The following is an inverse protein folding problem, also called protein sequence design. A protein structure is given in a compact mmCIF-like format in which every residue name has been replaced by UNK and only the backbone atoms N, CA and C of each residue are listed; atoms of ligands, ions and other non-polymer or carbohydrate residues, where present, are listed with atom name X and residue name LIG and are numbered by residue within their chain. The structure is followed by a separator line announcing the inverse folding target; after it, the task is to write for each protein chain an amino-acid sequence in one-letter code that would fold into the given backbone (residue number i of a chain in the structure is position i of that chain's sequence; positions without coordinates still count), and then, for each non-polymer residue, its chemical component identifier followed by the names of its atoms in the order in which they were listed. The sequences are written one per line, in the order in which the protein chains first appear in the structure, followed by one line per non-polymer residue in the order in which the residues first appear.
data_IF_635133314759
#
_entry.id   IF_635133314759
#
_cell.length_a   1.000
_cell.length_b   1.000
_cell.length_c   1.000
_cell.angle_alpha   90.00
_cell.angle_beta   90.00
_cell.angle_gamma   90.00
#
_symmetry.space_group_name_H-M   'P 1'
#
loop_
_entity.id
_entity.type
_entity.pdbx_description
1 polymer ?
#
# COMPACT_ATOMS: atom_id res chain seq x y z
N UNK A 1 -25.38 35.30 -13.47
CA UNK A 1 -25.10 34.57 -14.03
C UNK A 1 -23.65 35.13 -14.69
N UNK A 2 -22.64 34.54 -13.98
CA UNK A 2 -21.27 34.96 -14.18
C UNK A 2 -21.02 33.96 -15.16
N UNK A 3 -20.53 34.39 -16.23
CA UNK A 3 -19.36 33.84 -17.67
C UNK A 3 -18.17 34.06 -17.01
N UNK A 4 -17.55 33.29 -16.91
CA UNK A 4 -15.30 32.91 -17.23
C UNK A 4 -15.30 33.55 -18.48
N UNK A 5 -14.54 35.04 -18.55
CA UNK A 5 -13.79 34.97 -19.86
C UNK A 5 -13.17 34.71 -20.15
N UNK A 6 -12.29 33.36 -19.40
CA UNK A 6 -11.17 32.99 -19.71
C UNK A 6 -12.19 31.54 -20.66
N UNK A 7 -13.14 31.10 -20.37
CA UNK A 7 -13.16 29.33 -20.23
C UNK A 7 -14.59 29.14 -20.97
N UNK A 8 -15.19 30.61 -20.86
CA UNK A 8 -16.98 30.70 -21.27
C UNK A 8 -17.99 29.80 -21.08
N UNK A 9 -17.41 29.12 -19.50
CA UNK A 9 -17.75 28.25 -18.91
C UNK A 9 -18.97 29.43 -17.45
N UNK A 10 -20.37 28.64 -17.54
CA UNK A 10 -21.22 29.12 -16.88
C UNK A 10 -20.83 29.36 -15.14
N UNK A 11 -20.38 30.52 -14.37
CA UNK A 11 -20.49 30.10 -12.72
C UNK A 11 -21.60 30.47 -12.04
N UNK A 12 -21.86 30.25 -10.99
CA UNK A 12 -22.58 30.09 -10.00
C UNK A 12 -22.64 31.54 -9.31
N UNK A 13 -23.45 32.38 -8.91
CA UNK A 13 -22.66 34.12 -8.08
C UNK A 13 -21.95 33.84 -7.13
N UNK A 14 -21.89 33.03 -6.52
CA UNK A 14 -20.97 32.76 -5.04
C UNK A 14 -19.34 31.95 -5.31
N UNK A 15 -19.27 31.96 -6.64
CA UNK A 15 -17.82 31.14 -6.85
C UNK A 15 -16.69 32.38 -7.04
N UNK A 16 -15.95 32.03 -6.21
CA UNK A 16 -14.39 33.47 -6.11
C UNK A 16 -13.52 33.01 -7.13
N UNK A 17 -13.41 31.38 -7.97
CA UNK A 17 -12.29 31.41 -8.86
C UNK A 17 -13.22 30.40 -9.39
N UNK A 18 -12.92 30.22 -11.31
CA UNK A 18 -13.17 29.02 -11.97
C UNK A 18 -12.75 27.90 -11.76
N UNK A 19 -13.31 26.71 -11.30
CA UNK A 19 -13.11 25.20 -11.10
C UNK A 19 -12.05 25.05 -12.53
N UNK A 20 -12.27 25.11 -13.55
CA UNK A 20 -11.71 24.62 -14.70
C UNK A 20 -9.96 25.02 -15.05
N UNK A 21 -10.64 26.59 -14.79
CA UNK A 21 -9.03 27.27 -15.23
C UNK A 21 -8.66 27.93 -14.31
N UNK A 22 -9.10 28.13 -12.82
CA UNK A 22 -8.48 28.58 -12.25
C UNK A 22 -8.32 30.17 -11.58
N UNK A 23 -9.41 31.03 -13.09
CA UNK A 23 -9.00 32.58 -13.00
C UNK A 23 -9.77 32.89 -11.58
N UNK A 24 -9.72 34.11 -11.26
CA UNK A 24 -10.03 34.53 -10.12
C UNK A 24 -11.55 35.78 -10.70
N UNK A 25 -12.89 35.26 -10.33
CA UNK A 25 -13.88 35.95 -11.04
C UNK A 25 -14.16 37.19 -10.46
N UNK A 26 -13.54 38.32 -10.92
CA UNK A 26 -13.39 39.69 -11.06
C UNK A 26 -15.07 40.37 -11.11
N UNK A 27 -15.58 40.33 -9.87
CA UNK A 27 -17.25 40.66 -10.27
C UNK A 27 -18.04 40.66 -8.94
N UNK A 28 -17.48 40.45 -7.18
CA UNK A 28 -18.15 40.00 -6.35
C UNK A 28 -18.35 41.13 -5.21
N UNK A 29 -18.72 42.58 -5.16
CA UNK A 29 -19.03 43.28 -4.26
C UNK A 29 -17.71 43.84 -3.15
N UNK A 30 -17.49 44.93 -3.03
CA UNK A 30 -16.46 45.62 -1.72
C UNK A 30 -16.67 45.30 -0.82
N UNK A 31 -15.71 45.29 0.08
CA UNK A 31 -15.99 45.50 1.76
C UNK A 31 -14.29 45.87 2.16
N UNK A 32 -13.57 46.82 2.11
CA UNK A 32 -12.21 46.83 2.11
C UNK A 32 -11.46 46.37 3.52
N UNK A 33 -10.54 45.56 3.61
CA UNK A 33 -9.49 46.39 4.33
C UNK A 33 -8.19 45.29 4.20
N UNK A 34 -6.90 45.70 3.20
CA UNK A 34 -5.78 45.44 3.70
C UNK A 34 -5.54 43.62 3.76
N UNK A 35 -4.86 42.97 3.02
CA UNK A 35 -3.31 42.09 3.31
C UNK A 35 -2.89 41.76 1.97
N UNK A 36 -1.26 41.54 1.81
CA UNK A 36 -0.81 40.98 1.49
C UNK A 36 -0.58 39.99 0.45
N UNK A 37 -0.34 40.81 -1.02
CA UNK A 37 0.34 39.78 -2.22
C UNK A 37 1.57 38.38 -1.36
N UNK A 38 0.80 37.50 -1.29
CA UNK A 38 0.77 36.31 -1.91
C UNK A 38 1.23 35.72 -3.48
N UNK A 39 2.90 35.24 -4.08
CA UNK A 39 2.94 34.70 -5.25
C UNK A 39 2.10 33.26 -5.06
N UNK A 40 0.94 33.14 -5.90
CA UNK A 40 0.76 32.04 -6.73
C UNK A 40 1.31 30.71 -6.97
N UNK A 41 1.41 29.83 -6.37
CA UNK A 41 2.69 28.61 -7.29
C UNK A 41 2.37 27.83 -5.93
N UNK A 42 1.98 27.17 -5.83
CA UNK A 42 1.94 25.68 -5.42
C UNK A 42 0.23 25.10 -4.69
N UNK A 43 -0.18 23.59 -4.58
CA UNK A 43 -0.47 23.15 -4.34
C UNK A 43 -0.33 22.78 -3.00
N UNK A 44 -0.73 23.42 -2.13
CA UNK A 44 -0.06 22.84 -0.62
C UNK A 44 -0.35 21.52 -0.27
N UNK A 45 0.58 20.55 -0.41
CA UNK A 45 0.25 19.52 0.13
C UNK A 45 -0.20 19.20 1.37
N UNK A 46 -1.51 18.57 1.12
CA UNK A 46 -1.91 18.22 2.40
C UNK A 46 -1.40 16.89 2.96
N UNK A 47 -0.74 17.39 4.73
CA UNK A 47 0.48 16.40 5.09
C UNK A 47 -0.66 15.16 5.37
N UNK A 48 0.13 13.96 5.06
CA UNK A 48 -0.16 12.29 5.32
C UNK A 48 -1.30 12.85 6.04
N UNK A 49 -2.90 12.16 6.54
CA UNK A 49 -3.18 12.16 7.51
C UNK A 49 -2.70 11.16 8.55
N UNK A 50 -1.26 11.59 9.36
CA UNK A 50 -0.55 10.62 9.83
C UNK A 50 -1.90 10.24 11.02
N UNK A 51 -2.37 9.08 11.26
CA UNK A 51 -2.91 8.25 12.62
C UNK A 51 -2.70 9.02 14.01
N UNK A 52 -3.61 9.83 14.48
CA UNK A 52 -3.32 9.96 15.69
C UNK A 52 -2.70 8.83 16.92
N UNK A 53 -1.97 8.88 17.92
CA UNK A 53 -1.65 8.17 18.65
C UNK A 53 -2.66 7.58 19.55
N UNK A 54 -3.90 7.76 19.95
CA UNK A 54 -5.10 7.52 20.03
C UNK A 54 -5.52 6.52 19.12
N UNK A 55 -5.83 6.95 18.05
CA UNK A 55 -6.05 6.36 16.92
C UNK A 55 -5.22 4.66 16.58
N UNK A 56 -3.97 4.90 16.45
CA UNK A 56 -3.23 4.12 16.54
C UNK A 56 -3.19 2.80 17.76
N UNK A 57 -3.24 3.28 18.58
CA UNK A 57 -3.39 2.47 20.20
C UNK A 57 -4.72 1.67 19.46
N UNK A 58 -5.99 2.27 19.38
CA UNK A 58 -7.50 1.58 19.05
C UNK A 58 -7.22 0.79 17.78
N UNK A 59 -6.48 0.89 17.38
CA UNK A 59 -6.49 -0.25 15.98
C UNK A 59 -5.79 -1.17 16.20
N UNK A 60 -4.42 -1.23 17.13
CA UNK A 60 -3.52 -2.30 18.14
C UNK A 60 -4.58 -2.80 18.43
N UNK A 61 -5.45 -2.36 19.47
CA UNK A 61 -6.51 -3.47 20.17
C UNK A 61 -7.77 -3.77 19.47
N UNK A 62 -8.20 -3.20 18.46
CA UNK A 62 -8.82 -4.12 17.30
C UNK A 62 -8.48 -5.53 17.14
N UNK A 63 -7.32 -5.25 16.42
CA UNK A 63 -6.61 -6.25 15.41
C UNK A 63 -6.36 -6.98 16.47
N UNK A 64 -5.80 -6.91 17.84
CA UNK A 64 -5.05 -7.85 18.71
C UNK A 64 -6.30 -8.72 19.20
N UNK A 65 -7.56 -8.17 19.26
CA UNK A 65 -8.74 -8.93 19.96
C UNK A 65 -9.19 -10.33 18.39
N UNK A 66 -9.12 -9.20 17.43
CA UNK A 66 -8.93 -10.31 16.17
C UNK A 66 -8.52 -11.45 15.86
N UNK A 67 -7.28 -10.84 16.27
CA UNK A 67 -5.95 -11.77 15.84
C UNK A 67 -6.17 -13.37 17.07
N UNK A 68 -6.43 -12.97 18.64
CA UNK A 68 -6.64 -13.60 19.73
C UNK A 68 -7.88 -14.74 19.16
N UNK A 69 -8.89 -13.77 19.28
CA UNK A 69 -9.84 -14.71 18.91
C UNK A 69 -9.73 -15.70 18.17
N UNK A 70 -9.28 -15.34 16.89
CA UNK A 70 -8.94 -16.25 15.61
C UNK A 70 -8.18 -17.46 16.18
N UNK A 71 -6.80 -17.52 16.41
CA UNK A 71 -6.10 -18.21 17.26
C UNK A 71 -6.79 -18.96 18.52
N UNK A 72 -7.34 -18.85 19.29
CA UNK A 72 -7.99 -19.69 20.32
C UNK A 72 -8.82 -20.32 19.56
N UNK A 73 -9.94 -20.11 18.39
CA UNK A 73 -10.48 -20.36 17.68
C UNK A 73 -10.07 -21.88 17.13
N UNK A 74 -8.81 -21.59 16.24
CA UNK A 74 -8.53 -22.32 15.22
C UNK A 74 -7.10 -23.60 16.15
N UNK A 75 -6.96 -22.93 17.61
CA UNK A 75 -5.87 -23.74 18.14
C UNK A 75 -7.22 -25.13 18.92
N UNK A 76 -8.33 -24.23 19.05
CA UNK A 76 -9.54 -25.66 19.92
C UNK A 76 -9.71 -26.24 18.62
N UNK A 77 -10.17 -25.63 17.71
CA UNK A 77 -10.60 -26.93 16.75
C UNK A 77 -9.52 -27.95 16.53
N UNK A 78 -7.94 -27.56 16.12
CA UNK A 78 -7.07 -28.35 16.06
C UNK A 78 -6.54 -29.47 17.47
N UNK A 79 -6.87 -28.96 18.64
CA UNK A 79 -6.50 -30.15 19.43
C UNK A 79 -7.97 -31.20 19.48
N UNK A 80 -9.15 -30.66 19.57
CA UNK A 80 -10.41 -31.40 19.60
C UNK A 80 -10.08 -32.20 18.32
N UNK A 81 -9.80 -31.82 17.01
CA UNK A 81 -9.62 -33.11 15.70
C UNK A 81 -8.79 -33.76 15.78
N UNK A 82 -7.52 -33.67 16.60
CA UNK A 82 -6.31 -34.00 16.08
C UNK A 82 -5.47 -34.45 17.35
N UNK A 83 -5.84 -33.63 18.66
CA UNK A 83 -5.19 -34.28 20.04
C UNK A 83 -4.02 -33.87 19.85
N UNK A 84 -3.52 -32.74 19.13
CA UNK A 84 -1.89 -32.67 18.41
C UNK A 84 -1.86 -31.28 17.67
N UNK A 85 -0.74 -30.40 18.16
CA UNK A 85 -0.60 -29.40 17.21
C UNK A 85 0.10 -29.62 16.03
N UNK A 86 -0.84 -29.49 15.04
CA UNK A 86 -0.88 -30.07 13.35
C UNK A 86 -0.66 -28.66 12.55
N UNK A 87 -2.07 -28.41 12.05
CA UNK A 87 -2.18 -27.09 11.48
C UNK A 87 -2.33 -25.92 11.87
N UNK A 88 -2.61 -25.89 12.92
CA UNK A 88 -2.90 -24.94 13.90
C UNK A 88 -1.50 -23.96 13.94
N UNK A 89 -0.84 -24.39 13.95
CA UNK A 89 0.85 -23.79 13.61
C UNK A 89 0.72 -22.86 12.46
N UNK A 90 0.13 -22.89 11.49
CA UNK A 90 0.06 -21.62 10.44
C UNK A 90 -0.51 -20.25 10.76
N UNK A 91 -2.11 -20.73 10.92
CA UNK A 91 -2.45 -19.91 11.65
C UNK A 91 -1.88 -18.65 12.96
N UNK A 92 -1.12 -19.83 13.60
CA UNK A 92 -0.41 -18.87 14.76
C UNK A 92 0.39 -18.46 14.06
N UNK A 93 1.60 -18.49 13.23
CA UNK A 93 2.55 -18.12 12.43
C UNK A 93 1.98 -16.43 12.10
N UNK A 94 0.95 -16.83 11.42
CA UNK A 94 0.07 -15.59 10.42
C UNK A 94 -0.04 -14.38 11.53
N UNK A 95 -0.72 -15.06 12.77
CA UNK A 95 -1.25 -14.18 13.75
C UNK A 95 0.11 -13.20 14.27
N UNK A 96 0.64 -14.15 14.79
CA UNK A 96 2.11 -13.49 15.20
C UNK A 96 2.61 -12.64 14.58
N UNK A 97 2.92 -12.71 13.04
CA UNK A 97 3.48 -12.18 12.04
C UNK A 97 2.87 -10.62 12.25
N UNK A 98 1.22 -10.78 12.00
CA UNK A 98 0.36 -9.71 11.99
C UNK A 98 0.49 -8.45 12.67
N UNK A 99 0.50 -9.58 14.07
CA UNK A 99 0.55 -8.52 15.39
C UNK A 99 1.85 -8.13 16.00
N UNK A 100 3.30 -9.13 15.30
CA UNK A 100 4.68 -7.88 15.87
C UNK A 100 4.65 -6.46 14.66
N UNK A 101 4.27 -6.83 13.60
CA UNK A 101 3.76 -5.17 12.56
C UNK A 101 3.01 -4.39 12.97
N UNK A 102 2.24 -5.02 14.13
CA UNK A 102 1.11 -3.60 14.16
C UNK A 102 1.60 -2.99 15.95
N UNK A 103 2.45 -4.12 16.42
CA UNK A 103 2.78 -3.34 17.60
C UNK A 103 4.34 -2.88 17.23
N UNK A 104 4.47 -2.57 16.44
CA UNK A 104 5.87 -1.56 16.31
C UNK A 104 5.62 -0.50 15.73
N UNK A 105 4.54 -0.47 14.77
CA UNK A 105 4.04 0.61 13.73
C UNK A 105 3.14 1.57 15.06
N UNK A 106 2.59 0.80 16.07
CA UNK A 106 1.78 1.40 17.01
C UNK A 106 2.78 2.00 18.01
N UNK A 107 3.69 1.31 18.53
CA UNK A 107 4.26 1.78 19.96
C UNK A 107 5.66 2.34 19.48
N UNK A 108 6.12 1.84 18.19
CA UNK A 108 7.85 2.11 18.03
C UNK A 108 8.40 3.96 16.74
N UNK A 109 8.26 5.00 17.18
CA UNK A 109 7.84 5.88 17.00
C UNK A 109 9.55 6.27 15.54
N UNK A 110 9.73 5.67 14.52
CA UNK A 110 11.00 5.21 14.00
C UNK A 110 11.32 5.84 12.32
N UNK A 111 11.71 5.79 11.20
CA UNK A 111 11.67 5.74 10.40
C UNK A 111 10.92 4.24 9.44
N UNK A 112 10.07 4.69 8.90
CA UNK A 112 9.46 3.37 7.98
C UNK A 112 9.86 1.82 7.71
N UNK A 113 11.16 2.17 7.32
CA UNK A 113 12.26 1.23 6.97
C UNK A 113 12.33 0.61 7.87
N UNK A 114 12.90 1.59 9.07
CA UNK A 114 13.17 0.74 10.30
C UNK A 114 12.58 0.51 11.11
N UNK A 115 11.35 0.27 10.88
CA UNK A 115 9.75 -0.31 11.60
C UNK A 115 9.89 -1.82 10.94
N UNK A 116 9.94 -1.77 9.56
CA UNK A 116 9.76 -2.97 8.69
C UNK A 116 10.93 -3.80 9.21
N UNK A 117 12.16 -3.46 8.97
CA UNK A 117 13.26 -4.38 9.68
C UNK A 117 13.13 -4.82 11.15
N UNK A 118 12.73 -4.00 11.84
CA UNK A 118 12.46 -4.23 12.93
C UNK A 118 11.73 -5.57 13.08
N UNK A 119 10.39 -5.40 12.46
CA UNK A 119 9.12 -6.55 12.18
C UNK A 119 9.45 -7.60 11.81
N UNK A 120 10.36 -7.27 10.74
CA UNK A 120 10.64 -8.92 10.12
C UNK A 120 11.76 -9.70 11.07
N UNK A 121 12.36 -8.47 11.73
CA UNK A 121 13.45 -9.26 12.48
C UNK A 121 13.08 -10.10 13.75
N UNK A 122 11.67 -9.17 14.60
CA UNK A 122 10.91 -9.85 15.28
C UNK A 122 9.91 -10.84 15.21
N UNK A 123 9.61 -10.93 13.76
CA UNK A 123 8.67 -12.11 13.17
C UNK A 123 9.20 -13.38 12.71
N UNK A 124 10.70 -13.65 12.59
CA UNK A 124 11.66 -14.18 12.26
C UNK A 124 11.77 -14.98 13.46
N UNK A 125 11.83 -14.17 14.74
CA UNK A 125 11.87 -14.67 15.97
C UNK A 125 11.20 -15.31 16.59
N UNK A 126 10.21 -15.16 15.77
CA UNK A 126 8.66 -15.29 16.48
C UNK A 126 8.40 -17.20 15.57
N UNK A 127 9.13 -16.85 14.32
CA UNK A 127 8.53 -17.67 13.33
C UNK A 127 9.54 -19.28 13.97
N UNK A 128 10.68 -18.85 13.93
CA UNK A 128 12.17 -19.72 14.73
C UNK A 128 11.55 -20.23 16.24
N UNK A 129 10.66 -19.15 17.00
CA UNK A 129 10.54 -19.83 18.10
C UNK A 129 8.84 -20.84 18.53
N UNK A 130 8.25 -20.53 17.42
CA UNK A 130 6.66 -21.77 17.06
C UNK A 130 7.56 -22.93 16.77
N UNK A 131 8.30 -23.05 15.43
CA UNK A 131 9.05 -24.03 15.19
C UNK A 131 9.87 -24.43 15.90
N UNK A 132 10.48 -24.38 16.57
CA UNK A 132 10.79 -25.00 17.81
C UNK A 132 10.29 -25.48 19.03
N UNK A 133 9.09 -24.94 19.10
CA UNK A 133 7.89 -25.46 19.66
C UNK A 133 7.12 -26.26 19.29
N UNK A 134 6.94 -26.98 17.73
CA UNK A 134 6.39 -27.65 17.14
C UNK A 134 6.47 -28.83 16.90
N UNK A 135 8.59 -28.53 16.98
CA UNK A 135 9.75 -29.61 16.81
C UNK A 135 9.69 -29.75 15.32
N UNK A 136 9.59 -28.75 14.57
CA UNK A 136 9.18 -28.50 13.21
C UNK A 136 10.60 -28.29 12.74
N UNK A 137 11.26 -27.58 12.64
CA UNK A 137 12.63 -26.66 12.29
C UNK A 137 12.70 -26.77 10.73
N UNK A 138 12.54 -27.54 10.02
CA UNK A 138 12.42 -27.37 8.40
C UNK A 138 11.52 -25.90 7.82
N UNK A 139 10.44 -25.95 8.51
CA UNK A 139 9.42 -25.46 7.63
C UNK A 139 9.56 -23.67 7.42
N UNK A 140 9.78 -23.19 8.90
CA UNK A 140 10.41 -21.94 9.09
C UNK A 140 11.15 -21.37 8.26
N UNK A 141 11.97 -22.07 8.04
CA UNK A 141 13.83 -21.81 7.47
C UNK A 141 13.68 -22.02 5.93
N UNK A 142 12.75 -23.13 5.57
CA UNK A 142 12.37 -23.35 4.32
C UNK A 142 11.96 -22.83 3.31
N UNK A 143 10.52 -22.30 4.14
CA UNK A 143 8.99 -21.65 3.48
C UNK A 143 8.92 -20.26 4.51
N UNK A 144 8.72 -20.29 5.70
CA UNK A 144 7.99 -19.41 6.53
C UNK A 144 8.91 -18.43 6.04
N UNK A 145 10.43 -18.03 6.88
CA UNK A 145 12.01 -17.00 6.32
C UNK A 145 11.62 -16.66 5.48
N UNK A 146 11.70 -16.96 4.38
CA UNK A 146 12.02 -16.91 2.69
C UNK A 146 10.88 -16.27 2.18
N UNK A 147 9.20 -16.27 2.19
CA UNK A 147 8.05 -15.83 1.93
C UNK A 147 8.35 -14.78 2.99
N UNK A 148 8.72 -14.58 3.88
CA UNK A 148 8.42 -13.28 4.71
C UNK A 148 9.23 -11.83 4.12
N UNK A 149 10.58 -12.50 3.72
CA UNK A 149 11.84 -11.74 3.75
C UNK A 149 11.32 -11.41 1.60
N UNK A 150 10.41 -12.42 1.17
CA UNK A 150 9.90 -11.99 -0.49
C UNK A 150 8.77 -10.76 -0.51
N UNK A 151 8.07 -10.86 0.56
CA UNK A 151 6.97 -9.73 1.26
C UNK A 151 7.65 -8.47 1.43
N UNK A 152 8.70 -8.34 2.67
CA UNK A 152 9.36 -7.47 3.09
C UNK A 152 10.25 -6.60 1.48
N UNK A 153 10.65 -7.12 1.00
CA UNK A 153 11.93 -6.85 -0.50
C UNK A 153 10.94 -6.41 -0.92
N UNK A 154 9.32 -6.44 -1.57
CA UNK A 154 8.36 -6.19 -2.22
C UNK A 154 8.14 -5.12 -1.47
N UNK A 155 7.70 -4.74 -0.29
CA UNK A 155 6.81 -3.52 0.10
C UNK A 155 8.09 -2.21 0.44
N UNK A 156 9.16 -2.81 0.55
CA UNK A 156 10.52 -2.32 0.81
C UNK A 156 10.97 -1.11 -0.64
N UNK A 157 10.76 -2.37 -1.43
CA UNK A 157 10.99 -1.52 -3.10
C UNK A 157 9.39 -0.75 -3.43
N UNK A 158 8.89 -1.05 -3.38
CA UNK A 158 7.14 -0.58 -3.68
C UNK A 158 7.17 1.35 -2.39
N UNK A 159 8.07 0.70 -0.98
CA UNK A 159 7.51 2.38 -1.24
C UNK A 159 9.25 3.32 -0.93
N UNK A 160 10.06 2.40 -1.44
CA UNK A 160 11.37 3.10 -2.59
C UNK A 160 10.55 4.27 -3.34
N UNK A 161 9.94 3.37 -4.56
CA UNK A 161 9.44 4.19 -5.94
C UNK A 161 8.56 4.53 -5.52
N UNK A 162 7.76 5.26 -4.46
CA UNK A 162 6.65 6.04 -4.12
C UNK A 162 8.02 7.65 -3.64
N UNK A 163 9.04 6.71 -2.75
CA UNK A 163 9.67 7.93 -2.29
C UNK A 163 10.63 8.55 -3.26
N UNK A 164 11.13 7.78 -4.47
CA UNK A 164 11.63 8.86 -5.68
C UNK A 164 10.59 8.47 -6.62
N UNK A 165 9.39 8.57 -6.61
CA UNK A 165 8.08 8.76 -7.50
C UNK A 165 7.53 10.69 -7.40
N UNK A 166 8.61 11.26 -8.12
CA UNK A 166 7.90 13.00 -8.08
C UNK A 166 6.45 13.30 -8.65
N UNK A 167 6.05 12.47 -9.05
CA UNK A 167 4.43 12.51 -9.22
C UNK A 167 3.74 11.63 -8.81
N UNK A 168 2.67 11.56 -7.81
CA UNK A 168 1.74 10.56 -6.99
C UNK A 168 0.47 10.70 -7.94
N UNK A 169 -0.27 9.16 -8.31
CA UNK A 169 -1.26 9.55 -9.11
C UNK A 169 -1.23 7.73 -9.62
N UNK A 170 -1.57 7.70 -10.46
CA UNK A 170 -2.00 6.52 -11.86
C UNK A 170 -0.85 5.43 -11.74
N UNK A 171 0.55 5.90 -11.97
CA UNK A 171 1.72 4.96 -11.70
C UNK A 171 2.19 4.47 -10.32
N UNK A 172 1.55 4.82 -9.79
CA UNK A 172 1.98 4.11 -8.40
C UNK A 172 0.83 2.77 -8.42
N UNK A 173 -0.34 3.08 -8.87
CA UNK A 173 -0.91 1.70 -8.80
C UNK A 173 -0.58 0.69 -9.83
N UNK A 174 0.07 1.48 -10.66
CA UNK A 174 1.38 0.17 -11.77
C UNK A 174 2.43 -0.11 -11.11
N UNK A 175 2.72 0.13 -10.42
CA UNK A 175 4.37 -0.36 -9.41
C UNK A 175 3.34 -1.48 -8.53
N UNK A 176 2.39 -0.88 -7.69
CA UNK A 176 1.57 -2.18 -7.01
C UNK A 176 1.18 -3.10 -7.39
N UNK A 177 0.67 -3.22 -8.61
CA UNK A 177 0.78 -4.43 -9.60
C UNK A 177 1.44 -4.68 -10.29
N UNK A 178 2.88 -4.19 -10.70
CA UNK A 178 4.11 -5.45 -10.79
C UNK A 178 4.43 -5.89 -9.65
N UNK A 179 4.33 -4.98 -8.34
CA UNK A 179 5.00 -5.64 -7.25
C UNK A 179 4.20 -6.66 -6.91
N UNK A 180 2.84 -6.97 -6.79
CA UNK A 180 1.72 -8.30 -6.42
C UNK A 180 2.35 -9.26 -7.41
N UNK A 181 2.26 -9.20 -8.61
CA UNK A 181 3.03 -10.36 -9.52
C UNK A 181 4.17 -10.59 -9.55
N UNK A 182 4.97 -9.84 -8.95
CA UNK A 182 6.48 -9.91 -8.58
C UNK A 182 6.38 -10.91 -7.50
N UNK A 183 5.83 -10.41 -6.25
CA UNK A 183 5.27 -11.35 -4.94
C UNK A 183 4.69 -12.45 -5.30
N UNK A 184 3.56 -13.03 -6.21
CA UNK A 184 3.31 -14.41 -6.73
C UNK A 184 4.30 -14.99 -7.12
N UNK A 185 5.18 -14.96 -8.23
CA UNK A 185 6.22 -15.24 -8.91
C UNK A 185 7.55 -15.96 -7.83
N UNK A 186 8.01 -14.77 -6.59
CA UNK A 186 8.62 -14.82 -5.69
C UNK A 186 7.79 -16.58 -4.30
N UNK A 187 6.23 -15.85 -4.36
CA UNK A 187 5.52 -17.32 -3.60
C UNK A 187 5.73 -18.34 -4.23
N UNK A 188 5.09 -18.77 -5.65
CA UNK A 188 5.33 -19.93 -6.31
C UNK A 188 6.79 -20.71 -6.16
N UNK A 189 7.87 -19.41 -6.80
CA UNK A 189 9.08 -19.99 -6.97
C UNK A 189 9.68 -20.99 -5.45
N UNK A 190 9.35 -20.32 -4.31
CA UNK A 190 9.67 -20.92 -3.25
C UNK A 190 8.69 -22.18 -2.40
N UNK A 191 7.86 -21.84 -3.05
CA UNK A 191 6.78 -23.38 -2.76
C UNK A 191 7.35 -24.15 -3.82
N UNK A 192 7.52 -24.29 -4.71
CA UNK A 192 8.13 -25.12 -5.74
C UNK A 192 9.18 -26.19 -5.50
N UNK A 193 10.33 -24.93 -4.97
CA UNK A 193 11.73 -25.37 -4.50
C UNK A 193 11.51 -26.29 -3.40
N UNK A 194 10.32 -26.21 -2.32
CA UNK A 194 10.25 -26.29 -1.28
C UNK A 194 9.84 -27.85 -1.35
N UNK A 195 8.56 -27.66 -1.78
CA UNK A 195 7.97 -28.66 -1.97
C UNK A 195 8.30 -30.07 -3.05
N UNK A 196 9.05 -29.73 -4.18
CA UNK A 196 9.31 -30.57 -5.47
C UNK A 196 10.70 -30.51 -5.85
N UNK A 197 11.93 -29.27 -5.14
CA UNK A 197 12.72 -29.13 -5.27
C UNK A 197 13.09 -28.77 -6.83
N UNK A 198 12.74 -28.30 -7.52
CA UNK A 198 12.50 -28.19 -9.07
C UNK A 198 12.05 -26.46 -8.96
N UNK A 199 12.51 -25.54 -10.33
CA UNK A 199 11.50 -24.47 -10.85
C UNK A 199 10.51 -24.73 -11.69
N UNK A 200 9.99 -24.94 -11.48
CA UNK A 200 8.67 -24.85 -12.64
C UNK A 200 6.97 -23.88 -12.03
N UNK A 201 7.08 -22.93 -12.54
CA UNK A 201 6.12 -21.83 -12.40
C UNK A 201 5.23 -22.27 -13.64
N UNK A 202 3.99 -22.05 -12.66
CA UNK A 202 2.20 -22.53 -13.51
C UNK A 202 1.96 -21.60 -13.17
N UNK A 203 1.34 -21.03 -11.98
CA UNK A 203 -0.03 -19.59 -11.71
C UNK A 203 0.95 -18.59 -11.98
N UNK A 204 1.91 -18.46 -11.52
CA UNK A 204 2.17 -16.89 -11.40
C UNK A 204 2.48 -16.44 -12.74
N UNK A 205 2.87 -17.61 -13.54
CA UNK A 205 2.91 -16.84 -15.00
C UNK A 205 1.80 -16.54 -15.95
N UNK A 206 0.14 -16.96 -15.04
CA UNK A 206 -1.01 -16.77 -15.33
C UNK A 206 -1.10 -15.46 -15.08
N UNK A 207 -0.58 -15.17 -13.84
CA UNK A 207 -1.13 -14.32 -12.95
C UNK A 207 -0.10 -12.79 -13.55
N UNK A 208 1.07 -13.15 -14.17
CA UNK A 208 1.80 -11.97 -14.60
C UNK A 208 1.53 -11.76 -16.12
N UNK A 209 0.91 -12.93 -16.90
CA UNK A 209 0.32 -12.26 -18.23
C UNK A 209 -1.01 -11.50 -18.40
N UNK A 210 -1.96 -11.64 -16.77
CA UNK A 210 -2.98 -11.28 -17.04
C UNK A 210 -2.41 -9.59 -16.10
N UNK A 211 -1.76 -9.17 -15.29
CA UNK A 211 -1.27 -7.86 -14.64
C UNK A 211 -0.46 -7.20 -15.47
N UNK A 212 0.42 -7.62 -16.64
CA UNK A 212 1.44 -6.79 -17.03
C UNK A 212 0.45 -6.02 -18.27
N UNK A 213 -0.48 -6.60 -19.07
CA UNK A 213 -1.22 -5.65 -19.74
C UNK A 213 -1.90 -4.79 -18.94
N UNK A 214 -2.50 -4.78 -17.76
CA UNK A 214 -2.99 -3.56 -17.43
C UNK A 214 -1.94 -2.70 -16.45
N UNK A 215 -0.89 -3.30 -16.12
CA UNK A 215 0.41 -2.36 -15.88
C UNK A 215 0.28 -1.17 -17.09
N UNK A 216 0.81 -1.63 -17.88
CA UNK A 216 0.89 -1.27 -18.89
C UNK A 216 0.20 0.20 -19.50
N UNK A 217 -1.41 -0.45 -19.46
CA UNK A 217 -2.31 0.70 -19.92
C UNK A 217 -2.11 1.99 -18.76
N UNK A 218 -1.89 1.56 -17.20
CA UNK A 218 -2.08 2.27 -16.42
C UNK A 218 -0.59 3.57 -16.59
N UNK A 219 0.19 2.69 -16.79
CA UNK A 219 1.60 3.29 -17.26
C UNK A 219 1.05 4.41 -18.16
N UNK A 220 1.04 3.90 -19.59
CA UNK A 220 0.31 4.45 -20.84
C UNK A 220 -0.08 5.87 -20.78
N UNK A 221 -1.72 5.49 -19.73
CA UNK A 221 -2.38 6.82 -18.83
C UNK A 221 -2.16 8.01 -18.61
N UNK A 222 -0.88 7.10 -17.35
CA UNK A 222 0.21 8.12 -16.61
C UNK A 222 0.87 9.33 -17.72
N UNK A 223 1.09 8.53 -18.52
CA UNK A 223 2.20 9.26 -19.44
C UNK A 223 1.52 9.95 -20.65
N UNK A 224 0.34 10.15 -20.87
CA UNK A 224 -0.33 10.69 -22.21
C UNK A 224 -1.26 12.11 -20.87
N UNK A 225 -1.53 11.68 -19.80
CA UNK A 225 -1.78 12.54 -19.03
C UNK A 225 -0.71 13.80 -18.77
N UNK A 226 0.59 13.57 -18.63
CA UNK A 226 1.40 13.77 -18.09
C UNK A 226 1.91 14.75 -19.65
N UNK A 227 1.44 14.22 -20.65
CA UNK A 227 1.77 15.18 -22.37
C UNK A 227 0.72 16.28 -23.17
N UNK A 228 -0.14 15.87 -21.70
CA UNK A 228 -1.32 17.21 -22.66
C UNK A 228 -0.30 18.72 -22.48
N UNK A 229 -0.17 18.85 -23.78
CA UNK A 229 -0.56 19.29 -25.10
C UNK A 229 -1.74 20.16 -25.36
N UNK A 230 -1.23 21.56 -25.08
CA UNK A 230 -2.33 22.12 -26.00
C UNK A 230 -3.31 21.11 -26.74
N UNK A 231 -3.86 21.27 -26.31
CA UNK A 231 -5.56 21.11 -27.24
C UNK A 231 -6.01 21.77 -28.11
N UNK A 232 -4.62 22.85 -28.85
CA UNK A 232 -4.95 24.09 -29.98
C UNK A 232 -4.96 23.79 -31.31
N UNK A 233 -4.11 22.59 -31.56
CA UNK A 233 -3.99 22.15 -32.95
C UNK A 233 -4.75 21.09 -33.01
N UNK A 234 -5.42 20.12 -32.36
CA UNK A 234 -6.57 19.14 -32.95
C UNK A 234 -8.34 19.87 -32.77
N UNK A 235 -8.51 21.50 -32.80
CA UNK A 235 -9.33 21.90 -33.14
C UNK A 235 -8.65 23.08 -34.03
N UNK A 236 -8.70 22.83 -35.03
CA UNK A 236 -9.08 24.23 -36.07
C UNK A 236 -10.45 24.29 -36.56
N UNK A 237 -11.20 25.10 -35.80
CA UNK A 237 -12.26 25.40 -35.88
C UNK A 237 -12.30 27.11 -35.82
#
# INVERSE_FOLDING_TARGET
MAICKNCGVELEEVMLSCPLCGEPVAGSGESGTSRQTTPAGEPAFQPRAEMSQPQKKFTWEIISIILLSGLIATFIVDFVINQTITWSEYPVAISLTIFAYISLFAFWQQPTLLQIAGSLALSIVFLLLLDLLTNGISWSVGLGIPLLLAANLVAAGLIGVIYRSKYKGINLLAWGFLGAAFLCLCIEGILVRFMTGTFRFGWSLIVCGSVIPVALVLFFVHLRLKKGRSLEKTFHM
#
